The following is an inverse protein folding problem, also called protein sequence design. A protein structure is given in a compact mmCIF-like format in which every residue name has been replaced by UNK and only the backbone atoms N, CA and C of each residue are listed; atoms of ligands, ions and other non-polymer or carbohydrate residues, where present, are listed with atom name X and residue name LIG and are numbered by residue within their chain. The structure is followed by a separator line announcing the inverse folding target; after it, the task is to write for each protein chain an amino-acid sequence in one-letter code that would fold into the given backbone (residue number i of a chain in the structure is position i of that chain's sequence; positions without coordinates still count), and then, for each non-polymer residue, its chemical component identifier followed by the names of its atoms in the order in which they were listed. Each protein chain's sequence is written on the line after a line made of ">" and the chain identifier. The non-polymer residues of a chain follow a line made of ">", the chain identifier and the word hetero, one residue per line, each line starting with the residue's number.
data_IF_110638677814
#
_entry.id   IF_110638677814
#
_cell.length_a   1.000
_cell.length_b   1.000
_cell.length_c   1.000
_cell.angle_alpha   90.00
_cell.angle_beta   90.00
_cell.angle_gamma   90.00
#
_symmetry.space_group_name_H-M   'P 1'
#
loop_
_entity.id
_entity.type
_entity.pdbx_description
1 polymer ?
#
# COMPACT_ATOMS: atom_id res chain seq x y z
N UNK A 1 3.78 -10.14 11.05
CA UNK A 1 5.33 -10.86 11.10
C UNK A 1 5.68 -10.23 9.84
N UNK A 2 7.07 -9.92 10.19
CA UNK A 2 7.51 -9.43 8.90
C UNK A 2 9.34 -10.37 8.78
N UNK A 3 9.73 -10.07 7.48
CA UNK A 3 10.91 -10.51 6.92
C UNK A 3 12.02 -9.20 7.08
N UNK A 4 13.30 -10.13 7.76
CA UNK A 4 14.60 -9.68 7.61
C UNK A 4 14.74 -8.40 6.59
N UNK A 5 14.85 -7.26 6.84
CA UNK A 5 15.23 -6.24 5.51
C UNK A 5 16.55 -5.97 5.42
N UNK A 6 17.66 -6.22 6.34
CA UNK A 6 19.54 -6.43 5.76
C UNK A 6 19.64 -7.73 5.47
N UNK A 7 21.15 -7.25 5.01
CA UNK A 7 21.77 -8.24 4.57
C UNK A 7 22.19 -8.83 5.04
N UNK A 8 21.89 -10.38 5.87
CA UNK A 8 22.19 -11.49 6.60
C UNK A 8 20.50 -11.57 7.72
N UNK A 9 20.09 -10.83 7.41
CA UNK A 9 18.46 -11.25 8.49
C UNK A 9 17.64 -11.67 6.55
N UNK A 10 18.12 -11.70 5.92
CA UNK A 10 16.70 -11.27 4.61
C UNK A 10 16.19 -12.85 4.73
N UNK A 11 16.74 -14.42 5.68
CA UNK A 11 16.33 -15.78 5.69
C UNK A 11 15.60 -15.72 7.23
N UNK A 12 15.42 -14.86 7.60
CA UNK A 12 14.86 -14.80 9.41
C UNK A 12 13.44 -14.05 8.99
N UNK A 13 12.56 -14.70 9.52
CA UNK A 13 10.85 -14.37 9.50
C UNK A 13 11.11 -13.78 11.28
N UNK A 14 10.38 -13.27 11.51
CA UNK A 14 9.98 -12.25 12.88
C UNK A 14 8.84 -13.00 12.80
N UNK A 15 7.79 -13.15 13.89
CA UNK A 15 6.91 -13.68 14.41
C UNK A 15 6.06 -13.18 15.45
N UNK A 16 5.30 -12.38 15.69
CA UNK A 16 4.37 -11.93 16.62
C UNK A 16 2.86 -12.96 17.05
N UNK A 17 2.90 -13.33 18.16
CA UNK A 17 1.78 -13.86 18.76
C UNK A 17 1.17 -13.30 19.79
N UNK A 18 -0.32 -12.86 19.08
CA UNK A 18 -0.93 -12.41 20.40
C UNK A 18 -2.55 -13.37 20.02
N UNK A 19 -3.06 -13.89 21.47
CA UNK A 19 -4.47 -14.40 21.27
C UNK A 19 -5.59 -13.44 20.79
N UNK A 20 -6.39 -14.26 20.03
CA UNK A 20 -7.75 -13.41 19.07
C UNK A 20 -8.60 -14.22 20.13
N UNK A 21 -9.89 -12.89 19.93
CA UNK A 21 -10.98 -14.11 20.42
C UNK A 21 -11.81 -14.78 19.07
N UNK A 22 -12.90 -15.49 19.06
CA UNK A 22 -13.57 -16.27 17.95
C UNK A 22 -14.79 -14.98 17.63
N UNK A 23 -14.88 -14.45 18.26
CA UNK A 23 -16.32 -13.44 18.38
C UNK A 23 -15.93 -12.22 17.91
N UNK A 24 -14.85 -11.65 17.90
CA UNK A 24 -14.30 -10.18 17.56
C UNK A 24 -14.43 -9.22 19.17
N UNK A 25 -14.67 -9.76 20.09
CA UNK A 25 -14.46 -9.22 21.74
C UNK A 25 -13.46 -10.32 22.36
N UNK A 26 -12.50 -9.11 22.47
CA UNK A 26 -11.47 -9.71 23.01
C UNK A 26 -11.70 -9.81 24.72
N UNK A 27 -12.66 -9.69 25.24
CA UNK A 27 -13.58 -10.16 26.54
C UNK A 27 -13.38 -11.52 26.61
N UNK A 28 -14.12 -12.05 25.21
CA UNK A 28 -14.14 -13.59 25.01
C UNK A 28 -13.21 -14.56 25.02
N UNK A 29 -11.63 -14.03 25.21
CA UNK A 29 -10.27 -14.31 25.00
C UNK A 29 -10.42 -15.18 26.97
N UNK A 30 -10.14 -16.36 26.48
CA UNK A 30 -9.88 -17.43 27.90
C UNK A 30 -8.64 -16.71 28.74
N UNK A 31 -9.53 -16.52 29.83
CA UNK A 31 -8.25 -15.79 31.11
C UNK A 31 -6.70 -16.52 31.31
N UNK A 32 -6.35 -17.68 30.95
CA UNK A 32 -5.60 -18.30 30.66
C UNK A 32 -4.41 -17.96 29.44
N UNK A 33 -5.64 -17.95 28.16
CA UNK A 33 -4.58 -17.35 27.17
C UNK A 33 -4.65 -15.64 27.25
N UNK A 34 -4.97 -14.92 27.76
CA UNK A 34 -4.82 -13.89 28.10
C UNK A 34 -3.67 -12.86 27.52
N UNK A 35 -2.54 -13.53 28.04
CA UNK A 35 -0.75 -13.58 28.02
C UNK A 35 0.03 -14.55 27.25
N UNK A 36 -0.88 -15.55 26.50
CA UNK A 36 -0.23 -16.62 25.85
C UNK A 36 0.62 -16.06 24.78
N UNK A 37 0.63 -14.80 24.26
CA UNK A 37 1.26 -14.47 23.32
C UNK A 37 2.67 -14.76 23.50
N UNK A 38 3.90 -15.04 22.13
CA UNK A 38 4.70 -14.86 22.21
C UNK A 38 5.39 -14.41 20.80
N UNK A 39 6.90 -14.54 20.83
CA UNK A 39 7.88 -14.38 19.96
C UNK A 39 8.55 -15.32 19.29
N UNK A 40 8.30 -15.47 18.02
CA UNK A 40 9.17 -16.24 17.07
C UNK A 40 9.84 -15.77 16.43
N UNK A 41 11.46 -16.26 16.08
CA UNK A 41 12.18 -16.02 15.34
C UNK A 41 12.50 -16.85 14.22
N UNK A 42 11.96 -17.48 13.18
CA UNK A 42 12.50 -18.96 12.20
C UNK A 42 13.08 -18.19 11.33
N UNK A 43 14.62 -19.03 11.36
CA UNK A 43 15.37 -19.44 9.85
C UNK A 43 14.95 -20.10 9.35
N UNK A 44 14.52 -19.38 7.86
CA UNK A 44 14.26 -20.16 6.65
C UNK A 44 15.21 -21.58 5.62
N UNK A 45 16.16 -20.31 5.88
CA UNK A 45 17.20 -21.56 5.13
C UNK A 45 17.78 -22.92 6.20
N UNK A 46 17.96 -22.56 7.34
CA UNK A 46 18.22 -23.84 8.46
C UNK A 46 17.04 -24.25 8.77
N UNK A 47 15.53 -24.06 8.18
CA UNK A 47 14.49 -24.29 8.62
C UNK A 47 14.40 -24.77 10.43
N UNK A 48 14.69 -23.93 10.95
CA UNK A 48 14.23 -23.65 12.66
C UNK A 48 13.88 -22.57 13.68
N UNK A 49 14.36 -22.56 14.42
CA UNK A 49 13.78 -21.36 15.44
C UNK A 49 14.95 -21.01 16.07
N UNK A 50 14.94 -19.61 15.56
CA UNK A 50 16.35 -18.78 16.08
C UNK A 50 15.74 -18.62 17.64
N UNK A 51 16.50 -18.29 18.58
CA UNK A 51 16.24 -18.21 19.69
C UNK A 51 16.07 -16.64 19.89
N UNK A 52 14.78 -16.24 21.03
CA UNK A 52 14.63 -14.64 21.07
C UNK A 52 14.50 -14.89 22.76
N UNK A 53 15.35 -14.01 23.75
CA UNK A 53 15.81 -14.28 25.05
C UNK A 53 15.24 -13.36 25.35
N UNK A 54 13.45 -13.91 25.94
CA UNK A 54 12.56 -12.63 26.29
C UNK A 54 12.58 -13.28 27.70
N UNK A 55 12.36 -12.42 28.88
CA UNK A 55 11.88 -12.65 30.10
C UNK A 55 10.49 -13.78 30.66
N UNK A 56 9.63 -12.86 29.65
CA UNK A 56 7.91 -13.08 29.72
C UNK A 56 7.24 -13.78 28.78
N UNK A 57 6.34 -14.25 28.64
CA UNK A 57 5.19 -14.12 27.33
C UNK A 57 4.56 -13.06 27.51
N UNK A 58 4.47 -12.55 26.30
CA UNK A 58 3.64 -10.85 26.27
C UNK A 58 3.02 -11.16 24.72
N UNK A 59 1.53 -10.43 24.65
CA UNK A 59 0.67 -10.39 23.81
C UNK A 59 1.69 -9.27 22.51
N UNK A 60 1.89 -9.66 21.23
CA UNK A 60 2.54 -9.06 20.35
C UNK A 60 1.46 -7.78 19.52
N UNK A 61 2.07 -7.07 19.39
CA UNK A 61 0.96 -5.96 18.33
C UNK A 61 1.59 -6.00 17.32
N UNK A 62 3.61 -5.61 17.25
CA UNK A 62 3.34 -4.98 15.60
C UNK A 62 4.75 -5.20 16.07
N UNK A 63 5.59 -5.83 15.07
CA UNK A 63 6.76 -6.37 14.73
C UNK A 63 7.79 -5.74 13.07
N UNK A 64 8.82 -4.49 13.66
CA UNK A 64 9.52 -3.97 12.71
C UNK A 64 10.75 -4.24 12.84
N UNK A 65 11.30 -4.78 11.62
CA UNK A 65 13.30 -4.65 11.18
C UNK A 65 13.53 -3.50 11.39
N UNK A 66 14.38 -3.43 12.13
CA UNK A 66 16.17 -2.16 11.31
C UNK A 66 16.13 -1.94 9.94
N UNK A 67 16.42 -1.11 8.71
CA UNK A 67 16.35 -1.24 7.76
C UNK A 67 17.68 -1.54 7.09
N UNK A 68 18.88 -1.57 8.47
CA UNK A 68 19.80 -1.91 7.83
C UNK A 68 21.11 -2.35 9.00
N UNK A 69 20.29 -2.60 10.18
CA UNK A 69 20.97 -3.23 11.30
C UNK A 69 19.91 -4.60 11.60
N UNK A 70 20.75 -5.81 12.00
CA UNK A 70 20.17 -7.11 12.63
C UNK A 70 19.90 -6.77 13.59
N UNK A 71 18.35 -6.06 13.77
CA UNK A 71 18.16 -5.80 14.95
C UNK A 71 16.63 -5.42 14.29
N UNK A 72 15.73 -5.83 15.26
CA UNK A 72 14.47 -5.66 15.21
C UNK A 72 13.92 -5.08 16.20
N UNK A 73 12.27 -4.44 16.18
CA UNK A 73 11.61 -3.77 17.90
C UNK A 73 9.96 -4.40 17.41
N UNK A 74 9.84 -4.58 18.85
CA UNK A 74 8.48 -5.75 18.86
C UNK A 74 7.55 -4.65 19.82
N UNK A 75 6.55 -4.39 19.59
CA UNK A 75 5.16 -4.06 20.86
C UNK A 75 4.35 -4.83 21.36
N UNK A 76 4.40 -4.38 23.10
CA UNK A 76 4.27 -6.00 23.49
C UNK A 76 3.24 -5.38 24.58
N UNK A 77 2.19 -6.25 25.00
CA UNK A 77 1.88 -5.40 26.23
C UNK A 77 2.69 -6.03 27.41
N UNK A 78 2.27 -5.06 28.94
CA UNK A 78 2.89 -4.95 29.47
C UNK A 78 3.31 -6.22 30.39
N UNK A 79 4.78 -6.89 30.32
CA UNK A 79 5.07 -8.01 30.39
C UNK A 79 6.49 -7.67 31.44
N UNK A 80 5.81 -7.98 32.83
CA UNK A 80 7.10 -7.94 33.94
C UNK A 80 6.60 -7.58 35.44
N UNK A 81 7.25 -7.87 36.27
CA UNK A 81 6.97 -7.89 37.35
C UNK A 81 7.00 -6.47 38.06
N UNK A 82 7.41 -6.09 37.45
CA UNK A 82 7.52 -4.50 38.04
C UNK A 82 7.27 -3.27 36.82
N UNK A 83 6.17 -2.68 36.93
CA UNK A 83 5.75 -1.98 35.35
C UNK A 83 6.13 -0.50 36.06
N UNK A 84 6.35 0.52 35.29
CA UNK A 84 6.34 1.87 35.89
C UNK A 84 4.67 2.27 35.95
N UNK A 85 4.62 3.07 36.46
CA UNK A 85 3.35 3.91 36.65
C UNK A 85 2.83 4.49 35.61
N UNK A 86 1.64 4.27 34.93
CA UNK A 86 1.12 4.70 33.81
C UNK A 86 1.56 4.32 32.52
N UNK A 87 2.59 3.42 32.78
CA UNK A 87 2.71 2.45 31.39
C UNK A 87 1.82 1.22 31.51
N UNK A 88 1.65 0.89 30.01
CA UNK A 88 0.17 0.15 29.48
C UNK A 88 0.67 -0.51 28.50
N UNK A 89 1.65 -0.68 27.49
CA UNK A 89 2.42 -1.13 26.15
C UNK A 89 4.07 -1.40 26.72
N UNK A 90 4.91 -1.87 26.17
CA UNK A 90 6.23 -1.55 25.69
C UNK A 90 6.38 -1.89 24.79
N UNK A 91 7.75 -1.41 23.98
CA UNK A 91 8.19 -1.22 22.70
C UNK A 91 9.85 -1.92 22.88
N UNK A 92 10.23 -3.30 22.89
CA UNK A 92 11.08 -4.41 23.30
C UNK A 92 12.03 -3.67 21.94
N UNK A 93 13.54 -3.62 22.06
CA UNK A 93 14.21 -3.71 20.94
C UNK A 93 15.00 -4.92 20.90
N UNK A 94 15.15 -6.18 19.96
CA UNK A 94 16.36 -6.88 20.28
C UNK A 94 17.26 -6.90 19.04
N UNK A 95 18.52 -7.30 19.55
CA UNK A 95 19.50 -7.29 18.89
C UNK A 95 20.60 -8.81 18.67
N UNK A 96 20.99 -9.15 17.61
CA UNK A 96 21.98 -9.89 17.60
C UNK A 96 22.76 -10.75 18.72
N UNK A 97 22.74 -11.39 19.39
CA UNK A 97 23.91 -11.46 21.06
C UNK A 97 24.97 -12.02 19.64
N UNK A 98 26.44 -11.44 19.96
CA UNK A 98 27.15 -11.86 19.36
C UNK A 98 28.34 -12.72 19.78
N UNK A 99 28.28 -12.62 21.41
CA UNK A 99 28.72 -13.62 22.27
C UNK A 99 28.13 -15.04 22.23
N UNK A 100 26.55 -15.45 22.00
CA UNK A 100 26.65 -16.51 21.43
C UNK A 100 27.34 -17.03 20.25
N UNK A 101 27.28 -18.62 20.01
CA UNK A 101 27.29 -19.48 18.98
C UNK A 101 26.02 -19.70 17.65
N UNK A 102 24.98 -19.71 19.22
CA UNK A 102 23.56 -19.71 18.49
C UNK A 102 22.86 -19.13 17.94
N UNK A 103 22.95 -17.93 17.36
CA UNK A 103 22.73 -16.72 17.23
C UNK A 103 21.33 -16.03 17.34
N UNK A 104 21.11 -15.97 18.57
CA UNK A 104 20.56 -15.62 19.46
C UNK A 104 20.22 -14.25 19.48
N UNK A 105 18.69 -13.86 19.45
CA UNK A 105 18.55 -12.26 19.78
C UNK A 105 18.29 -12.00 20.96
N UNK A 106 18.86 -11.08 21.39
CA UNK A 106 18.98 -10.87 23.29
C UNK A 106 18.05 -9.37 23.41
N UNK A 107 16.80 -9.05 24.21
CA UNK A 107 16.70 -7.97 24.75
C UNK A 107 17.57 -6.47 25.00
N UNK A 108 18.14 -5.78 24.33
CA UNK A 108 18.77 -4.87 24.44
C UNK A 108 18.19 -3.56 25.09
N UNK A 109 17.25 -3.09 24.97
CA UNK A 109 16.45 -2.23 25.41
C UNK A 109 14.47 -2.43 25.43
N UNK A 110 14.14 -1.79 26.21
CA UNK A 110 12.92 -1.60 26.21
C UNK A 110 12.31 -0.39 26.99
N UNK A 111 11.23 0.22 26.09
CA UNK A 111 10.63 1.45 25.59
C UNK A 111 9.33 1.62 26.48
N UNK A 112 9.37 2.17 27.85
CA UNK A 112 7.78 2.60 27.97
C UNK A 112 6.84 3.47 27.19
N UNK A 113 5.57 2.69 26.94
CA UNK A 113 5.02 3.18 26.75
C UNK A 113 3.38 3.51 27.43
N UNK A 114 3.11 4.61 27.39
CA UNK A 114 1.32 5.22 28.35
C UNK A 114 0.41 4.62 27.41
N UNK A 115 0.31 4.27 26.30
CA UNK A 115 -1.20 4.14 25.31
C UNK A 115 -1.52 2.11 25.67
N UNK A 116 -2.52 2.07 25.34
CA UNK A 116 -3.28 0.77 25.67
C UNK A 116 -2.72 -0.69 24.53
N UNK A 117 -2.64 0.50 23.38
CA UNK A 117 -2.32 -0.37 22.08
C UNK A 117 -2.02 0.55 21.11
N UNK A 118 -1.07 -0.30 20.09
CA UNK A 118 0.09 0.39 19.22
C UNK A 118 -0.55 -0.22 17.76
N UNK A 119 -1.37 0.87 17.09
CA UNK A 119 -1.33 0.94 15.80
C UNK A 119 -0.75 -0.28 14.82
N UNK A 120 0.70 1.01 14.65
CA UNK A 120 1.59 1.30 14.08
C UNK A 120 2.90 1.93 14.51
N UNK A 121 3.96 0.53 14.30
CA UNK A 121 5.30 0.74 14.97
C UNK A 121 6.30 1.34 13.55
N UNK A 122 6.91 2.27 13.90
CA UNK A 122 7.99 2.26 12.75
C UNK A 122 9.44 2.95 13.37
N UNK A 123 10.67 2.75 12.24
CA UNK A 123 11.97 2.87 12.94
C UNK A 123 12.55 3.58 11.49
N UNK A 124 13.49 4.95 12.37
CA UNK A 124 14.29 5.65 11.64
C UNK A 124 15.47 5.64 12.15
N UNK A 125 17.03 4.89 11.54
CA UNK A 125 18.38 5.15 11.66
C UNK A 125 18.56 6.54 12.10
N UNK A 126 18.89 6.93 12.96
CA UNK A 126 19.09 8.50 13.84
C UNK A 126 21.07 8.71 13.51
N UNK A 127 21.93 7.45 13.95
CA UNK A 127 23.06 7.42 14.24
C UNK A 127 23.74 5.85 13.85
N UNK A 128 24.90 5.50 13.75
CA UNK A 128 25.19 3.91 13.68
C UNK A 128 24.79 2.95 14.30
N UNK A 129 24.43 3.62 15.78
CA UNK A 129 23.89 2.45 17.11
C UNK A 129 22.73 3.11 17.38
N UNK A 130 22.13 4.40 16.87
CA UNK A 130 20.75 4.96 17.84
C UNK A 130 19.86 5.32 16.51
N UNK A 131 18.50 4.97 16.51
CA UNK A 131 17.32 5.56 16.12
C UNK A 131 16.04 5.77 16.80
N UNK A 132 15.61 6.74 15.63
CA UNK A 132 14.31 7.13 16.35
C UNK A 132 13.21 6.06 15.89
N UNK A 133 12.07 5.42 16.67
CA UNK A 133 11.13 4.77 17.51
C UNK A 133 9.84 5.54 17.55
N UNK A 134 9.34 5.47 16.55
CA UNK A 134 7.30 5.90 16.60
C UNK A 134 7.07 4.68 16.77
N UNK A 135 5.95 4.99 17.80
CA UNK A 135 4.18 4.30 18.02
C UNK A 135 3.02 5.30 17.61
N UNK A 136 2.62 4.63 17.09
CA UNK A 136 1.10 5.11 16.76
C UNK A 136 0.06 4.63 17.41
N UNK A 137 -0.97 5.19 17.94
CA UNK A 137 -1.95 4.87 18.90
C UNK A 137 -2.82 5.54 19.04
N UNK A 138 -3.98 3.92 19.59
CA UNK A 138 -5.41 4.15 19.80
C UNK A 138 -5.82 5.65 20.85
N UNK A 139 -5.13 6.00 21.59
CA UNK A 139 -5.27 7.44 22.43
C UNK A 139 -5.14 8.03 21.17
N UNK A 140 -4.68 8.39 20.14
CA UNK A 140 -5.09 9.85 19.49
C UNK A 140 -3.85 10.77 19.38
N UNK A 141 -2.76 9.88 19.94
CA UNK A 141 -1.05 10.52 20.52
C UNK A 141 -0.21 9.41 19.05
N UNK A 142 0.86 9.70 18.69
CA UNK A 142 1.99 9.42 18.32
C UNK A 142 3.26 9.31 19.14
N UNK A 143 3.92 8.29 20.37
CA UNK A 143 5.16 8.73 20.96
C UNK A 143 6.36 8.39 19.95
N UNK A 144 7.31 9.13 20.62
CA UNK A 144 8.31 9.02 19.84
C UNK A 144 9.65 8.28 20.76
N UNK A 145 10.51 8.30 20.74
CA UNK A 145 11.79 7.37 21.36
C UNK A 145 13.06 7.92 20.56
N UNK A 146 14.08 8.26 20.96
CA UNK A 146 15.51 8.33 20.36
C UNK A 146 16.22 7.23 21.20
N UNK A 147 16.80 6.64 20.88
CA UNK A 147 17.17 5.31 21.77
C UNK A 147 18.98 5.43 22.43
N UNK A 148 18.96 6.67 22.10
CA UNK A 148 20.11 7.77 22.70
C UNK A 148 19.64 8.37 24.25
N UNK A 149 18.78 8.13 24.57
CA UNK A 149 17.80 9.65 25.15
C UNK A 149 17.53 8.30 26.31
N UNK A 150 17.21 7.35 26.53
CA UNK A 150 16.86 6.68 27.63
C UNK A 150 14.99 6.05 27.34
N UNK A 151 14.82 5.40 27.97
CA UNK A 151 13.73 4.11 27.75
C UNK A 151 11.93 5.36 27.82
N UNK A 152 12.47 6.89 28.29
CA UNK A 152 10.95 7.54 27.98
C UNK A 152 10.75 8.09 26.98
N UNK A 153 9.87 8.25 26.11
CA UNK A 153 8.96 8.95 25.06
C UNK A 153 10.02 10.12 25.17
N UNK A 154 10.37 10.69 23.84
CA UNK A 154 11.22 12.14 23.66
C UNK A 154 10.13 12.89 23.51
N UNK A 155 9.00 12.70 22.76
CA UNK A 155 7.75 13.14 22.33
C UNK A 155 6.18 12.63 22.07
N UNK A 156 5.32 13.38 22.57
CA UNK A 156 3.94 12.73 22.48
C UNK A 156 4.12 13.29 21.76
N UNK A 157 3.09 13.20 19.80
CA UNK A 157 2.91 13.77 19.42
C UNK A 157 1.40 13.70 19.08
N UNK A 158 0.25 14.88 19.42
CA UNK A 158 -1.13 14.61 19.66
C UNK A 158 -2.02 15.17 18.49
N UNK A 159 -2.68 14.34 18.07
CA UNK A 159 -4.20 14.45 17.42
C UNK A 159 -5.28 15.27 17.98
N UNK A 160 -6.25 15.58 17.11
CA UNK A 160 -7.09 16.06 17.47
C UNK A 160 -8.60 15.14 17.53
N UNK A 161 -9.36 16.13 18.46
CA UNK A 161 -10.85 14.88 18.21
C UNK A 161 -11.06 14.22 17.15
N UNK A 162 -11.36 12.62 17.09
CA UNK A 162 -11.75 11.81 16.24
C UNK A 162 -12.88 12.63 15.62
N UNK A 163 -13.24 12.40 14.02
CA UNK A 163 -14.27 12.33 13.57
C UNK A 163 -15.66 11.36 14.11
N UNK A 164 -15.59 10.56 14.48
CA UNK A 164 -16.61 9.52 15.16
C UNK A 164 -16.86 9.91 16.22
N UNK A 165 -17.93 9.81 16.82
CA UNK A 165 -18.58 9.78 17.96
C UNK A 165 -17.84 9.28 19.10
N UNK A 166 -16.92 9.61 20.24
CA UNK A 166 -16.77 9.19 21.48
C UNK A 166 -17.91 9.28 22.49
N UNK A 167 -17.90 8.32 23.12
CA UNK A 167 -19.14 8.20 24.22
C UNK A 167 -18.58 8.15 25.42
N UNK A 168 -17.74 7.15 25.37
CA UNK A 168 -17.07 6.88 26.89
C UNK A 168 -15.38 6.86 26.93
N UNK A 169 -14.94 5.94 26.17
CA UNK A 169 -13.62 5.44 26.27
C UNK A 169 -12.66 5.31 25.03
N UNK A 170 -12.27 6.26 24.67
CA UNK A 170 -11.71 6.84 23.15
C UNK A 170 -10.68 5.48 22.93
N UNK A 171 -9.74 4.97 24.01
CA UNK A 171 -9.02 4.11 23.30
C UNK A 171 -9.54 2.73 23.26
N UNK A 172 -10.98 2.66 23.51
CA UNK A 172 -11.78 1.33 22.68
C UNK A 172 -12.59 1.54 21.63
N UNK A 173 -13.38 3.38 21.38
CA UNK A 173 -13.98 3.47 19.77
C UNK A 173 -13.94 4.39 19.50
N UNK A 174 -12.44 4.93 19.43
CA UNK A 174 -11.63 5.71 18.38
C UNK A 174 -10.43 4.55 17.86
N UNK A 175 -10.14 4.83 16.26
CA UNK A 175 -8.87 4.48 15.96
C UNK A 175 -7.77 5.15 16.11
N UNK A 176 -7.65 6.03 16.42
CA UNK A 176 -6.93 6.64 16.89
C UNK A 176 -5.68 7.05 16.17
N UNK A 177 -4.62 7.21 16.08
CA UNK A 177 -3.73 6.89 14.73
C UNK A 177 -3.33 5.55 13.79
N UNK A 178 -3.69 5.79 13.02
CA UNK A 178 -3.13 4.76 12.17
C UNK A 178 -2.57 4.43 10.85
N UNK A 179 -1.79 5.80 10.03
CA UNK A 179 -0.73 5.66 9.38
C UNK A 179 0.26 6.81 10.04
N UNK A 180 2.00 6.30 9.67
CA UNK A 180 2.97 6.74 10.34
C UNK A 180 3.86 6.72 9.60
N UNK A 181 5.00 7.67 8.80
CA UNK A 181 5.73 7.66 7.66
C UNK A 181 6.87 8.58 8.08
N UNK A 182 7.59 8.16 7.80
CA UNK A 182 9.28 9.08 8.09
C UNK A 182 9.42 9.87 6.52
N UNK A 183 10.34 10.81 6.72
CA UNK A 183 10.41 11.50 5.48
C UNK A 183 12.05 10.89 4.69
N UNK A 184 12.48 11.27 3.82
CA UNK A 184 14.00 10.95 3.50
C UNK A 184 14.70 11.63 4.56
N UNK A 185 14.74 12.38 5.56
CA UNK A 185 15.05 12.92 6.64
C UNK A 185 14.37 12.53 7.72
N UNK A 186 15.74 12.39 9.10
CA UNK A 186 14.62 12.01 10.17
C UNK A 186 13.87 13.15 10.90
N UNK A 187 13.83 14.10 10.41
CA UNK A 187 13.09 15.75 11.01
C UNK A 187 11.93 15.92 10.07
N UNK A 188 11.86 15.06 9.45
CA UNK A 188 9.73 14.90 8.91
C UNK A 188 9.20 13.83 9.42
N UNK A 189 8.38 14.03 10.03
CA UNK A 189 7.39 12.69 10.33
C UNK A 189 6.25 13.11 10.00
N UNK A 190 5.22 12.31 9.31
CA UNK A 190 4.43 12.08 8.77
C UNK A 190 2.64 11.55 9.56
N UNK A 191 2.14 11.76 10.20
CA UNK A 191 1.27 10.78 10.93
C UNK A 191 -0.54 11.48 10.56
N UNK A 192 -0.88 10.44 10.65
CA UNK A 192 -2.85 10.58 10.03
C UNK A 192 -3.63 9.60 11.10
N UNK A 193 -4.23 10.12 11.10
CA UNK A 193 -5.82 10.19 12.62
C UNK A 193 -6.89 9.70 11.89
N UNK A 194 -7.70 9.07 12.78
CA UNK A 194 -8.90 9.49 12.74
C UNK A 194 -9.72 10.85 13.23
N UNK A 195 -8.88 12.17 13.05
CA UNK A 195 -9.12 13.32 13.62
C UNK A 195 -9.77 13.75 11.74
N UNK A 196 -8.82 13.13 11.00
CA UNK A 196 -9.17 13.04 9.46
C UNK A 196 -8.25 13.69 8.80
N UNK A 197 -7.26 14.06 9.96
CA UNK A 197 -5.71 15.51 9.43
C UNK A 197 -4.59 14.43 9.09
N UNK A 198 -3.88 14.81 7.89
CA UNK A 198 -2.57 14.29 8.09
C UNK A 198 -1.79 15.15 8.95
N UNK A 199 -1.47 15.40 9.85
CA UNK A 199 0.27 16.41 10.12
C UNK A 199 1.47 15.61 9.84
N UNK A 200 2.07 16.80 9.59
CA UNK A 200 3.72 17.32 9.81
C UNK A 200 4.58 17.57 10.80
N UNK A 201 5.37 16.88 11.28
CA UNK A 201 6.11 16.89 12.33
C UNK A 201 7.72 17.06 12.05
N UNK A 202 8.22 17.82 13.08
CA UNK A 202 9.73 18.08 13.01
C UNK A 202 10.19 17.79 14.26
N UNK A 203 10.71 16.17 14.59
CA UNK A 203 10.95 15.38 15.53
C UNK A 203 12.12 16.27 16.52
N UNK A 204 13.16 16.39 15.37
CA UNK A 204 14.14 17.43 15.96
C UNK A 204 13.94 18.23 17.15
N UNK A 205 12.79 19.11 16.90
CA UNK A 205 12.23 20.26 17.74
C UNK A 205 11.96 19.98 19.04
N UNK A 206 12.56 20.14 19.75
CA UNK A 206 12.28 19.77 21.57
C UNK A 206 11.21 20.01 21.66
N UNK A 207 11.17 21.31 21.45
CA UNK A 207 9.51 22.39 22.30
C UNK A 207 7.90 22.36 21.31
N UNK A 208 8.26 22.26 20.13
CA UNK A 208 7.24 22.27 19.04
C UNK A 208 7.45 21.52 18.20
N UNK A 209 7.03 20.48 18.06
CA UNK A 209 7.43 19.38 16.57
C UNK A 209 6.47 19.76 15.64
N UNK A 210 5.36 20.70 16.29
CA UNK A 210 4.35 20.39 15.01
C UNK A 210 4.70 21.79 13.95
N UNK A 211 5.09 20.73 12.78
CA UNK A 211 4.78 21.94 11.45
C UNK A 211 3.68 22.83 10.88
N UNK A 212 3.10 21.37 10.38
CA UNK A 212 1.70 22.24 9.74
C UNK A 212 0.65 20.89 9.61
N UNK A 213 -0.35 21.18 9.01
CA UNK A 213 -1.44 20.24 8.69
C UNK A 213 -1.25 19.90 6.96
N UNK A 214 -1.00 18.72 6.65
CA UNK A 214 -0.69 18.50 4.99
C UNK A 214 -2.06 18.01 4.46
N UNK A 215 -3.56 17.37 5.01
CA UNK A 215 -4.37 17.27 4.41
C UNK A 215 -5.67 17.35 5.88
N UNK A 216 -6.37 17.75 5.45
CA UNK A 216 -7.94 17.34 6.01
C UNK A 216 -8.72 16.83 5.23
N UNK A 217 -9.16 15.23 5.44
CA UNK A 217 -9.77 14.62 4.76
C UNK A 217 -11.31 15.07 5.31
N UNK A 218 -12.34 14.38 4.46
CA UNK A 218 -13.74 14.41 5.09
C UNK A 218 -14.20 12.91 5.53
N UNK A 219 -12.65 12.24 6.08
CA UNK A 219 -13.13 10.78 7.07
C UNK A 219 -11.49 10.82 7.55
N UNK A 220 -12.13 9.47 8.68
CA UNK A 220 -10.49 9.15 9.85
C UNK A 220 -8.90 8.94 7.98
N UNK A 221 -8.23 9.42 8.25
CA UNK A 221 -7.38 8.25 7.60
C UNK A 221 -6.77 7.13 7.97
N UNK A 222 -6.56 6.19 7.51
CA UNK A 222 -6.35 4.62 7.33
C UNK A 222 -5.42 4.00 7.12
N UNK A 223 -4.78 4.59 5.65
CA UNK A 223 -3.74 4.18 5.98
C UNK A 223 -2.97 5.33 4.75
N UNK A 224 -1.27 5.34 4.58
CA UNK A 224 -0.72 6.17 3.61
C UNK A 224 1.00 5.65 3.34
N UNK A 225 1.66 5.72 2.27
CA UNK A 225 3.09 5.51 2.18
C UNK A 225 3.38 6.29 1.18
N UNK A 226 4.63 6.66 1.49
CA UNK A 226 5.34 6.91 0.21
C UNK A 226 5.81 6.14 -0.85
N UNK A 227 6.21 6.82 -1.76
CA UNK A 227 7.19 6.40 -3.04
C UNK A 227 8.42 5.90 -2.50
N UNK A 228 8.82 4.82 -3.15
CA UNK A 228 10.14 4.37 -2.66
C UNK A 228 11.76 5.16 -2.84
N UNK A 229 11.41 6.12 -3.65
CA UNK A 229 12.02 8.06 -4.13
C UNK A 229 11.54 8.48 -3.15
N UNK A 230 10.44 8.73 -2.21
CA UNK A 230 10.17 9.66 -1.33
C UNK A 230 9.40 11.08 -1.84
N UNK A 231 9.14 11.09 -3.29
CA UNK A 231 8.84 12.26 -3.92
C UNK A 231 7.38 12.20 -4.29
N UNK A 232 6.29 11.28 -3.55
CA UNK A 232 5.34 10.88 -3.79
C UNK A 232 4.55 10.47 -2.63
N UNK A 233 3.36 11.03 -1.98
CA UNK A 233 2.86 10.20 -0.66
C UNK A 233 1.24 10.14 -1.10
N UNK A 234 0.97 8.89 -1.09
CA UNK A 234 -0.68 8.36 -1.24
C UNK A 234 -1.02 8.31 0.18
N UNK A 235 -2.23 8.95 0.18
CA UNK A 235 -3.20 8.53 1.71
C UNK A 235 -4.04 8.58 1.29
N UNK A 236 -5.06 7.34 2.12
CA UNK A 236 -6.05 7.05 1.62
C UNK A 236 -7.06 7.49 3.21
N UNK A 237 -8.46 7.85 2.84
CA UNK A 237 -9.06 7.99 3.83
C UNK A 237 -10.58 6.61 4.06
N UNK A 238 -10.98 6.81 5.58
CA UNK A 238 -12.66 5.51 5.69
C UNK A 238 -13.51 6.14 4.40
N UNK A 239 -13.49 7.31 4.00
CA UNK A 239 -14.44 7.43 3.09
C UNK A 239 -14.60 6.95 1.50
N UNK A 240 -13.09 6.48 1.41
CA UNK A 240 -12.60 5.62 0.32
C UNK A 240 -12.20 5.95 -0.62
N UNK A 241 -11.72 7.67 -0.35
CA UNK A 241 -10.57 8.25 -0.93
C UNK A 241 -9.35 8.81 -0.87
N UNK A 242 -8.83 8.46 -2.45
CA UNK A 242 -7.19 8.84 -2.31
C UNK A 242 -6.67 10.02 -2.82
N UNK A 243 -6.10 10.43 -1.93
CA UNK A 243 -5.04 11.88 -1.81
C UNK A 243 -3.65 11.56 -2.36
N UNK A 244 -2.84 12.15 -3.39
CA UNK A 244 -1.54 11.89 -4.12
C UNK A 244 -1.42 13.38 -3.99
N UNK A 245 -0.06 13.20 -3.12
CA UNK A 245 0.89 14.62 -2.97
C UNK A 245 1.92 13.66 -3.61
N UNK A 246 2.43 15.18 -4.84
CA UNK A 246 4.04 15.32 -5.20
C UNK A 246 5.01 16.12 -3.88
N UNK A 247 5.68 15.64 -4.21
CA UNK A 247 7.32 16.95 -3.45
C UNK A 247 7.63 17.68 -4.87
N UNK A 248 7.49 17.49 -6.05
CA UNK A 248 7.89 18.42 -6.72
C UNK A 248 6.48 19.82 -7.28
N UNK A 249 7.08 20.44 -7.32
CA UNK A 249 5.88 21.55 -7.53
C UNK A 249 5.59 21.85 -8.91
N UNK A 250 6.18 21.39 -9.89
CA UNK A 250 5.48 21.17 -11.00
C UNK A 250 4.76 20.25 -12.00
N UNK A 251 4.04 19.16 -10.86
CA UNK A 251 2.69 18.06 -10.54
C UNK A 251 1.82 18.78 -9.67
N UNK A 252 1.70 19.72 -9.41
CA UNK A 252 0.74 20.54 -8.33
C UNK A 252 -0.24 20.43 -9.37
N UNK A 253 -1.24 20.28 -8.99
CA UNK A 253 -2.43 20.06 -10.21
C UNK A 253 -3.17 20.71 -8.97
N UNK A 254 -3.49 22.58 -9.52
CA UNK A 254 -4.16 23.63 -9.32
C UNK A 254 -5.02 23.08 -8.42
N UNK A 255 -5.41 22.71 -6.87
CA UNK A 255 -6.17 22.31 -6.23
C UNK A 255 -7.40 23.85 -6.50
N UNK A 256 -8.70 23.35 -6.76
CA UNK A 256 -9.30 24.64 -6.63
C UNK A 256 -10.21 24.37 -5.30
N UNK A 257 -9.66 25.17 -4.35
CA UNK A 257 -10.65 25.28 -3.07
C UNK A 257 -11.52 26.17 -3.18
N UNK A 258 -12.58 25.77 -1.99
CA UNK A 258 -13.84 26.76 -2.27
C UNK A 258 -13.65 27.05 -0.24
N UNK A 259 -14.36 28.22 0.07
CA UNK A 259 -14.40 28.71 1.38
C UNK A 259 -15.49 28.67 1.89
N UNK A 260 -15.92 27.45 2.99
CA UNK A 260 -17.53 27.58 2.71
C UNK A 260 -18.35 28.83 3.70
N UNK A 261 -19.16 29.40 2.95
CA UNK A 261 -19.91 30.53 3.85
C UNK A 261 -20.00 31.11 5.25
N UNK A 262 -19.56 31.26 6.29
CA UNK A 262 -19.87 31.43 6.87
C UNK A 262 -18.28 30.54 8.25
N UNK A 263 -17.44 30.41 7.62
CA UNK A 263 -16.66 29.54 7.72
C UNK A 263 -14.71 29.70 7.70
N UNK A 264 -13.72 30.08 8.32
CA UNK A 264 -12.67 29.88 7.70
C UNK A 264 -12.27 29.07 6.80
N UNK A 265 -13.20 27.74 6.95
CA UNK A 265 -12.51 26.41 6.35
C UNK A 265 -12.50 26.26 4.71
N UNK A 266 -11.46 25.94 4.38
CA UNK A 266 -10.92 25.48 2.72
C UNK A 266 -11.16 23.93 2.48
N UNK A 267 -11.93 24.11 1.67
CA UNK A 267 -12.59 22.58 1.40
C UNK A 267 -12.00 22.41 0.05
N UNK A 268 -11.55 21.31 -0.42
CA UNK A 268 -11.14 21.17 -1.83
C UNK A 268 -12.54 20.66 -2.71
N UNK A 269 -12.25 21.70 -3.49
CA UNK A 269 -14.07 21.35 -4.85
C UNK A 269 -13.86 20.01 -5.35
N UNK A 270 -14.78 18.82 -4.99
CA UNK A 270 -15.28 17.68 -5.15
C UNK A 270 -15.20 17.94 -6.77
N UNK A 271 -14.00 17.26 -7.73
CA UNK A 271 -14.67 16.80 -8.80
C UNK A 271 -15.61 16.35 -9.24
N UNK A 272 -16.88 16.95 -10.23
CA UNK A 272 -18.06 16.04 -10.18
C UNK A 272 -17.80 14.96 -10.53
N UNK A 273 -18.09 13.76 -9.80
CA UNK A 273 -18.38 12.59 -10.39
C UNK A 273 -19.57 12.74 -11.03
N UNK A 274 -19.76 12.70 -12.70
CA UNK A 274 -20.75 12.81 -13.42
C UNK A 274 -21.22 11.23 -13.44
N UNK A 275 -22.15 10.61 -12.44
CA UNK A 275 -23.16 9.71 -12.07
C UNK A 275 -23.14 9.09 -14.07
N UNK A 276 -22.79 7.88 -14.56
CA UNK A 276 -23.63 7.74 -15.98
C UNK A 276 -24.57 7.20 -15.59
N UNK A 277 -26.19 7.83 -16.16
CA UNK A 277 -27.31 7.01 -15.52
C UNK A 277 -27.10 5.69 -15.68
N UNK A 278 -27.94 4.74 -14.25
CA UNK A 278 -27.93 3.36 -14.64
C UNK A 278 -28.36 3.05 -16.02
N UNK A 279 -28.44 1.60 -16.85
CA UNK A 279 -29.02 1.98 -18.04
C UNK A 279 -30.39 1.11 -17.59
N UNK A 280 -31.32 1.48 -18.67
CA UNK A 280 -32.76 1.05 -17.93
C UNK A 280 -32.45 -0.55 -18.39
N UNK A 281 -33.39 -1.21 -17.28
CA UNK A 281 -33.10 -2.61 -17.13
C UNK A 281 -33.68 -2.98 -18.36
N UNK A 282 -33.18 -4.29 -18.39
CA UNK A 282 -33.21 -4.89 -19.87
C UNK A 282 -35.07 -5.21 -19.80
N UNK A 283 -35.57 -4.83 -21.08
CA UNK A 283 -36.99 -5.48 -21.31
C UNK A 283 -37.72 -6.37 -21.66
N UNK A 284 -38.38 -7.23 -20.29
CA UNK A 284 -38.43 -8.82 -20.26
C UNK A 284 -39.86 -9.25 -21.46
N UNK A 285 -39.63 -8.47 -22.24
CA UNK A 285 -40.28 -8.46 -24.07
C UNK A 285 -39.30 -9.01 -24.82
N UNK A 286 -38.79 -10.61 -24.55
CA UNK A 286 -38.42 -11.40 -25.48
C UNK A 286 -39.50 -11.75 -26.98
N UNK A 287 -39.89 -11.58 -27.85
CA UNK A 287 -40.84 -13.01 -28.99
C UNK A 287 -40.88 -14.14 -28.53
N UNK A 288 -40.04 -14.52 -27.45
CA UNK A 288 -39.73 -15.91 -27.42
C UNK A 288 -40.12 -16.93 -26.46
N UNK A 289 -40.58 -17.89 -26.37
CA UNK A 289 -41.57 -18.90 -25.46
C UNK A 289 -40.67 -18.97 -24.55
N UNK A 290 -40.37 -18.58 -23.20
CA UNK A 290 -40.36 -18.79 -21.99
C UNK A 290 -39.64 -20.37 -22.06
N UNK A 291 -38.50 -20.91 -22.06
CA UNK A 291 -38.21 -22.06 -21.95
C UNK A 291 -37.37 -21.46 -20.18
N UNK A 292 -37.66 -21.88 -19.09
CA UNK A 292 -36.88 -22.03 -17.86
C UNK A 292 -35.03 -22.13 -18.25
N UNK A 293 -34.51 -21.04 -18.29
CA UNK A 293 -33.09 -21.71 -17.44
C UNK A 293 -32.77 -22.09 -16.68
N UNK A 294 -32.08 -23.38 -16.57
CA UNK A 294 -30.95 -24.08 -15.50
C UNK A 294 -30.41 -22.83 -15.29
N UNK A 295 -29.58 -23.03 -13.76
CA UNK A 295 -28.66 -21.85 -13.16
C UNK A 295 -27.18 -21.65 -14.15
N UNK A 296 -27.72 -20.97 -14.92
CA UNK A 296 -26.36 -20.53 -15.81
C UNK A 296 -26.58 -19.06 -15.38
N UNK A 297 -25.26 -18.64 -14.25
CA UNK A 297 -24.88 -17.45 -13.99
C UNK A 297 -25.03 -16.47 -15.05
N UNK A 298 -25.18 -14.91 -14.46
CA UNK A 298 -25.46 -13.90 -15.55
C UNK A 298 -24.31 -13.52 -16.38
N UNK A 299 -22.54 -14.40 -15.91
CA UNK A 299 -21.28 -14.38 -16.48
C UNK A 299 -21.67 -15.12 -17.44
N UNK A 300 -22.50 -16.45 -17.72
CA UNK A 300 -22.11 -17.28 -18.84
C UNK A 300 -23.50 -16.86 -19.67
N UNK A 301 -25.02 -16.22 -19.06
CA UNK A 301 -25.31 -15.59 -20.22
C UNK A 301 -25.24 -14.47 -20.97
N UNK A 302 -24.14 -13.15 -20.07
CA UNK A 302 -23.35 -12.24 -20.75
C UNK A 302 -22.08 -12.53 -22.06
N UNK A 303 -20.89 -13.64 -21.09
CA UNK A 303 -20.15 -14.56 -22.32
C UNK A 303 -21.06 -14.89 -23.85
N UNK A 304 -22.19 -16.00 -23.41
CA UNK A 304 -23.10 -16.44 -24.15
C UNK A 304 -23.77 -15.68 -25.30
N UNK A 305 -24.22 -14.24 -25.15
CA UNK A 305 -24.68 -13.37 -25.90
C UNK A 305 -23.89 -12.49 -26.46
N UNK A 306 -22.90 -12.22 -25.69
CA UNK A 306 -22.19 -10.99 -26.66
C UNK A 306 -20.95 -11.07 -26.83
N UNK A 307 -19.86 -12.09 -25.72
CA UNK A 307 -18.44 -12.12 -26.63
C UNK A 307 -19.27 -13.79 -27.81
N UNK A 308 -19.86 -14.56 -27.59
CA UNK A 308 -19.96 -14.93 -28.71
C UNK A 308 -20.09 -14.83 -29.95
N UNK A 309 -21.30 -13.63 -29.63
CA UNK A 309 -22.03 -13.10 -30.86
C UNK A 309 -21.00 -11.47 -31.75
N UNK A 310 -19.86 -11.92 -31.11
CA UNK A 310 -19.12 -10.49 -31.46
C UNK A 310 -19.40 -9.75 -31.39
N UNK A 311 -20.31 -9.05 -30.50
CA UNK A 311 -20.74 -7.46 -30.43
C UNK A 311 -19.66 -7.21 -29.03
N UNK A 312 -19.42 -8.08 -28.29
CA UNK A 312 -17.72 -7.47 -27.46
C UNK A 312 -17.04 -8.33 -27.88
N UNK A 313 -15.55 -8.05 -27.70
CA UNK A 313 -14.34 -8.50 -27.84
C UNK A 313 -13.01 -8.59 -26.76
N UNK A 314 -13.22 -9.60 -26.16
CA UNK A 314 -11.58 -9.13 -25.32
C UNK A 314 -10.53 -8.88 -25.18
N UNK A 315 -10.69 -7.46 -25.20
CA UNK A 315 -8.69 -6.82 -25.94
C UNK A 315 -7.46 -7.62 -25.47
N UNK A 316 -6.48 -7.89 -25.93
CA UNK A 316 -5.29 -8.79 -25.69
C UNK A 316 -4.58 -8.34 -24.34
N UNK A 317 -5.04 -7.12 -24.24
CA UNK A 317 -3.98 -6.24 -22.78
C UNK A 317 -5.52 -6.56 -21.82
N UNK A 318 -5.20 -7.07 -20.75
CA UNK A 318 -6.36 -8.23 -19.90
C UNK A 318 -6.30 -6.90 -19.06
N UNK A 319 -6.04 -5.67 -18.65
CA UNK A 319 -6.25 -3.94 -17.75
C UNK A 319 -7.34 -3.52 -18.67
N UNK A 320 -7.45 -3.64 -19.71
CA UNK A 320 -8.55 -2.64 -20.82
C UNK A 320 -9.76 -3.91 -20.66
N UNK A 321 -9.64 -5.01 -21.07
CA UNK A 321 -10.86 -5.45 -20.64
C UNK A 321 -11.59 -6.00 -22.13
N UNK A 322 -13.04 -5.72 -21.89
CA UNK A 322 -13.90 -6.48 -22.87
C UNK A 322 -14.23 -5.08 -23.35
N UNK A 323 -13.77 -4.40 -24.88
CA UNK A 323 -14.25 -3.52 -25.97
C UNK A 323 -14.96 -3.67 -27.19
N UNK A 324 -15.85 -2.50 -27.45
CA UNK A 324 -16.96 -3.08 -28.61
C UNK A 324 -16.24 -4.06 -29.85
N UNK A 325 -16.93 -4.97 -30.16
CA UNK A 325 -16.77 -5.88 -31.28
C UNK A 325 -17.62 -5.59 -32.78
N UNK A 326 -16.88 -6.05 -33.49
CA UNK A 326 -17.63 -5.47 -35.03
C UNK A 326 -19.06 -5.74 -35.16
N UNK A 327 -19.85 -6.88 -34.48
CA UNK A 327 -21.14 -7.07 -34.05
C UNK A 327 -21.47 -5.76 -33.26
N UNK A 328 -21.20 -5.02 -32.49
CA UNK A 328 -21.79 -4.06 -31.40
C UNK A 328 -22.93 -3.55 -32.05
N UNK A 329 -22.50 -2.74 -33.64
CA UNK A 329 -24.34 -2.00 -33.85
C UNK A 329 -25.25 -2.77 -33.95
N UNK A 330 -24.88 -4.04 -33.74
CA UNK A 330 -26.12 -5.19 -33.57
C UNK A 330 -26.92 -5.02 -32.48
N UNK A 331 -26.86 -4.52 -31.21
CA UNK A 331 -27.16 -4.60 -29.72
C UNK A 331 -28.03 -3.09 -30.10
N UNK A 332 -28.10 -2.62 -30.29
CA UNK A 332 -28.78 -1.01 -30.50
C UNK A 332 -28.25 -0.75 -29.59
N UNK A 333 -27.32 -0.54 -28.61
CA UNK A 333 -26.53 0.03 -27.50
C UNK A 333 -25.76 1.34 -27.59
N UNK A 334 -25.61 1.46 -29.03
CA UNK A 334 -24.95 2.83 -29.12
C UNK A 334 -25.32 3.80 -28.47
N UNK A 335 -24.41 5.15 -28.02
CA UNK A 335 -24.94 6.91 -27.54
C UNK A 335 -25.27 7.30 -29.38
N UNK A 336 -26.49 6.77 -29.96
CA UNK A 336 -26.72 7.64 -31.10
C UNK A 336 -26.63 8.94 -30.65
N UNK A 337 -26.89 9.70 -29.61
CA UNK A 337 -26.65 11.30 -29.22
C UNK A 337 -25.39 11.93 -29.44
N UNK A 338 -24.48 10.72 -28.94
CA UNK A 338 -23.01 11.58 -29.02
C UNK A 338 -22.56 11.45 -30.72
N UNK A 339 -22.84 11.03 -32.01
CA UNK A 339 -22.78 11.25 -33.07
C UNK A 339 -23.72 11.72 -33.91
N UNK A 340 -22.90 12.82 -35.33
CA UNK A 340 -23.60 13.60 -35.72
C UNK A 340 -24.77 12.30 -36.65
N UNK A 341 -25.80 13.30 -36.93
CA UNK A 341 -26.86 12.62 -37.66
C UNK A 341 -27.69 11.46 -36.57
N UNK A 342 -27.19 10.84 -35.55
CA UNK A 342 -27.61 9.69 -34.67
C UNK A 342 -26.94 8.60 -35.74
N UNK A 343 -26.28 8.77 -36.41
CA UNK A 343 -25.72 7.31 -36.73
C UNK A 343 -24.14 6.54 -36.06
N UNK A 344 -24.40 5.75 -35.68
CA UNK A 344 -23.19 4.98 -35.10
C UNK A 344 -22.19 5.32 -36.08
N UNK A 345 -22.04 4.62 -36.94
CA UNK A 345 -20.87 5.24 -37.99
C UNK A 345 -20.70 6.51 -38.65
N UNK A 346 -21.11 7.38 -38.33
CA UNK A 346 -21.18 8.71 -37.86
C UNK A 346 -20.05 9.26 -37.01
N UNK A 347 -19.58 11.05 -37.89
CA UNK A 347 -18.43 11.15 -36.70
C UNK A 347 -18.85 11.60 -35.72
N UNK A 348 -18.52 11.46 -34.48
CA UNK A 348 -18.38 11.85 -32.73
C UNK A 348 -18.64 13.57 -33.33
N UNK A 349 -19.26 13.78 -32.35
CA UNK A 349 -19.63 15.18 -31.76
C UNK A 349 -18.90 16.12 -31.20
N UNK A 350 -18.06 17.43 -31.56
CA UNK A 350 -16.79 18.08 -31.04
C UNK A 350 -16.86 17.90 -29.57
N UNK A 351 -17.88 17.69 -28.76
CA UNK A 351 -17.61 18.23 -27.21
C UNK A 351 -17.38 16.57 -26.89
N UNK A 352 -17.72 14.96 -27.28
CA UNK A 352 -17.74 13.95 -27.38
C UNK A 352 -16.49 13.38 -27.68
N UNK A 353 -16.08 13.73 -29.00
CA UNK A 353 -14.47 13.64 -29.63
C UNK A 353 -12.99 14.46 -28.79
N UNK A 354 -13.67 15.35 -28.05
CA UNK A 354 -12.81 16.22 -27.40
C UNK A 354 -12.59 15.43 -25.68
N UNK A 355 -13.59 14.62 -25.22
CA UNK A 355 -13.55 13.80 -24.03
C UNK A 355 -13.17 12.92 -24.07
N UNK A 356 -12.87 12.07 -25.47
CA UNK A 356 -12.77 11.11 -25.58
C UNK A 356 -11.19 11.25 -25.67
N UNK A 357 -10.81 12.35 -26.86
CA UNK A 357 -9.29 12.33 -26.91
C UNK A 357 -8.76 12.70 -25.65
N UNK A 358 -9.04 13.42 -24.32
CA UNK A 358 -9.02 13.81 -23.45
C UNK A 358 -8.54 12.60 -22.26
N UNK A 359 -9.34 11.66 -22.45
CA UNK A 359 -9.28 10.46 -21.43
C UNK A 359 -8.26 9.99 -22.23
N UNK A 360 -8.01 9.45 -23.96
CA UNK A 360 -7.04 8.98 -24.50
C UNK A 360 -5.96 9.70 -23.50
N UNK A 361 -5.29 10.69 -23.86
CA UNK A 361 -4.57 11.60 -23.63
C UNK A 361 -4.08 11.18 -21.80
N UNK A 362 -5.12 11.34 -20.94
CA UNK A 362 -5.23 11.40 -20.10
C UNK A 362 -4.43 9.52 -18.99
N UNK A 363 -5.19 8.57 -20.26
CA UNK A 363 -4.86 7.11 -19.77
C UNK A 363 -3.45 6.69 -20.61
N UNK A 364 -2.86 7.17 -21.58
CA UNK A 364 -1.90 6.70 -22.16
C UNK A 364 -1.05 7.41 -21.98
N UNK A 365 -1.15 8.73 -21.70
CA UNK A 365 -0.17 9.51 -21.30
C UNK A 365 0.33 10.69 -22.77
N UNK A 366 1.12 12.03 -22.48
CA UNK A 366 1.41 11.93 -24.14
C UNK A 366 2.18 11.03 -25.26
N UNK A 367 1.82 11.00 -26.29
CA UNK A 367 2.26 10.39 -27.08
C UNK A 367 3.63 9.76 -27.02
N UNK A 368 4.15 8.75 -26.62
CA UNK A 368 5.47 7.73 -27.19
C UNK A 368 6.54 8.53 -26.16
N UNK A 369 6.92 8.79 -25.32
CA UNK A 369 8.32 8.90 -24.92
C UNK A 369 9.23 8.47 -25.83
N UNK A 370 9.90 8.54 -26.47
CA UNK A 370 10.90 8.05 -27.57
C UNK A 370 11.83 7.75 -25.97
N UNK A 371 11.82 6.21 -25.73
CA UNK A 371 12.74 5.69 -24.85
C UNK A 371 14.42 5.79 -25.01
N UNK A 372 15.04 6.83 -25.14
CA UNK A 372 16.44 6.02 -25.70
C UNK A 372 17.31 4.77 -24.65
N UNK A 373 17.25 4.41 -26.41
CA UNK A 373 17.94 3.12 -25.83
C UNK A 373 19.51 3.16 -25.04
N UNK A 374 19.52 2.49 -23.79
CA UNK A 374 20.43 2.58 -22.76
C UNK A 374 21.84 2.30 -24.04
N UNK A 375 22.97 3.17 -24.05
CA UNK A 375 23.61 2.91 -24.44
C UNK A 375 24.26 1.39 -23.87
N UNK A 376 24.56 0.53 -24.82
CA UNK A 376 25.21 -0.55 -24.38
C UNK A 376 26.04 -0.69 -23.76
N UNK A 377 26.57 -1.40 -22.29
CA UNK A 377 27.64 -1.29 -21.94
C UNK A 377 29.09 -1.42 -22.44
N UNK A 378 29.66 -0.27 -21.84
CA UNK A 378 31.35 -0.07 -22.65
C UNK A 378 31.70 -1.57 -22.66
N UNK A 379 32.89 -1.87 -23.94
CA UNK A 379 33.46 -3.05 -23.76
C UNK A 379 33.80 -3.62 -22.07
N UNK A 380 32.45 -4.82 -21.82
CA UNK A 380 32.60 -5.52 -20.59
C UNK A 380 34.02 -6.17 -20.38
N UNK A 381 34.97 -5.79 -19.52
CA UNK A 381 35.80 -6.75 -18.42
C UNK A 381 35.37 -8.44 -18.50
N UNK A 382 35.93 -9.27 -18.92
CA UNK A 382 35.66 -10.31 -18.94
C UNK A 382 34.80 -11.29 -17.74
N UNK A 383 35.22 -10.50 -16.36
CA UNK A 383 34.73 -10.47 -15.13
C UNK A 383 33.13 -9.68 -14.91
N UNK A 384 32.84 -9.10 -15.43
CA UNK A 384 31.76 -8.05 -15.31
C UNK A 384 30.58 -9.06 -16.49
N UNK A 385 31.22 -9.58 -17.51
CA UNK A 385 30.26 -10.36 -18.27
C UNK A 385 29.94 -11.62 -17.87
N UNK A 386 30.97 -12.51 -16.83
CA UNK A 386 30.79 -13.57 -16.00
C UNK A 386 29.62 -13.04 -15.13
N UNK A 387 29.70 -12.01 -14.57
CA UNK A 387 28.61 -11.76 -13.38
C UNK A 387 27.14 -11.37 -14.06
N UNK A 388 27.52 -10.48 -14.97
CA UNK A 388 26.14 -10.44 -15.74
C UNK A 388 25.39 -11.78 -15.91
N UNK A 389 26.32 -12.37 -16.57
CA UNK A 389 25.79 -13.93 -17.05
C UNK A 389 25.33 -15.06 -15.85
N UNK A 390 25.82 -14.84 -14.52
CA UNK A 390 25.37 -15.50 -13.67
C UNK A 390 24.03 -14.71 -13.12
N UNK A 391 24.42 -13.60 -13.29
CA UNK A 391 22.88 -12.87 -12.86
C UNK A 391 21.47 -13.39 -13.63
N UNK A 392 22.01 -13.16 -14.91
CA UNK A 392 21.04 -13.84 -15.83
C UNK A 392 20.55 -14.84 -15.62
N UNK A 393 21.70 -15.87 -15.44
CA UNK A 393 21.08 -17.40 -15.20
C UNK A 393 20.11 -17.18 -14.41
N UNK A 394 20.41 -16.20 -12.91
CA UNK A 394 19.01 -16.70 -11.93
C UNK A 394 17.95 -15.66 -12.45
N UNK A 395 17.94 -15.14 -13.52
CA UNK A 395 16.35 -14.88 -13.68
C UNK A 395 15.16 -15.96 -14.07
N UNK A 396 13.66 -15.73 -13.91
CA UNK A 396 13.04 -16.65 -13.96
C UNK A 396 12.93 -17.25 -15.48
N UNK A 397 13.10 -18.38 -16.02
CA UNK A 397 12.87 -18.65 -17.37
C UNK A 397 11.66 -19.51 -17.20
N UNK A 398 10.55 -19.01 -18.04
CA UNK A 398 9.47 -19.75 -18.04
C UNK A 398 9.53 -21.52 -19.02
N UNK A 399 10.67 -21.69 -19.48
CA UNK A 399 11.25 -22.91 -20.05
C UNK A 399 11.33 -23.80 -19.28
N UNK A 400 11.90 -23.73 -18.08
CA UNK A 400 12.41 -24.18 -17.16
C UNK A 400 11.41 -24.80 -16.03
N UNK A 401 10.13 -24.77 -16.52
CA UNK A 401 9.00 -25.28 -15.63
C UNK A 401 8.67 -26.86 -16.28
N UNK A 402 8.44 -27.67 -16.11
CA UNK A 402 7.53 -28.62 -16.33
C UNK A 402 6.18 -28.23 -16.95
N UNK A 403 5.88 -29.05 -17.62
CA UNK A 403 5.10 -29.19 -18.80
C UNK A 403 3.43 -28.73 -17.69
N UNK A 404 3.59 -29.49 -16.55
CA UNK A 404 1.81 -29.42 -15.92
C UNK A 404 1.91 -28.39 -15.31
N UNK A 405 3.30 -27.81 -14.59
CA UNK A 405 3.05 -26.35 -14.11
C UNK A 405 3.14 -25.02 -15.19
N UNK A 406 3.55 -25.26 -16.25
CA UNK A 406 2.90 -24.32 -17.03
C UNK A 406 2.18 -24.52 -17.56
N UNK A 407 1.21 -25.74 -17.91
CA UNK A 407 0.12 -25.72 -17.95
C UNK A 407 -0.82 -25.18 -17.01
N UNK A 408 -0.96 -25.18 -15.81
CA UNK A 408 -1.54 -24.81 -15.00
C UNK A 408 -1.55 -23.15 -14.72
N UNK A 409 -0.69 -22.83 -14.63
CA UNK A 409 -0.10 -21.23 -14.51
C UNK A 409 -0.70 -20.41 -15.98
N UNK A 410 -0.54 -21.38 -17.54
CA UNK A 410 -1.81 -20.47 -18.44
C UNK A 410 -2.78 -20.65 -17.75
N UNK A 411 -3.58 -21.99 -17.49
CA UNK A 411 -5.01 -22.07 -17.17
C UNK A 411 -5.47 -20.86 -15.67
N UNK A 412 -4.70 -20.55 -14.86
CA UNK A 412 -5.07 -19.81 -14.28
C UNK A 412 -4.60 -17.94 -14.89
N UNK A 413 -4.21 -17.73 -15.93
CA UNK A 413 -4.58 -16.55 -17.00
C UNK A 413 -2.97 -15.79 -16.91
N UNK A 414 -1.97 -16.63 -16.36
CA UNK A 414 -0.49 -16.48 -16.17
C UNK A 414 0.23 -16.00 -17.62
N UNK A 415 0.78 -14.82 -18.25
CA UNK A 415 1.21 -14.62 -19.45
C UNK A 415 2.78 -14.52 -19.16
N UNK A 416 3.63 -15.55 -19.91
CA UNK A 416 4.77 -15.54 -19.55
C UNK A 416 6.03 -14.68 -20.88
N UNK A 417 5.30 -13.92 -22.04
CA UNK A 417 6.10 -13.28 -22.28
C UNK A 417 5.24 -11.98 -23.07
N UNK A 418 5.68 -10.90 -22.40
CA UNK A 418 5.13 -9.26 -22.12
C UNK A 418 5.03 -8.66 -23.67
N UNK A 419 6.58 -9.28 -24.10
CA UNK A 419 7.19 -8.72 -25.41
C UNK A 419 6.11 -8.63 -26.53
N UNK A 420 5.61 -7.55 -27.23
CA UNK A 420 4.88 -7.52 -28.34
C UNK A 420 3.60 -7.13 -28.85
N UNK A 421 2.61 -8.05 -27.88
CA UNK A 421 1.10 -7.90 -27.90
C UNK A 421 0.07 -6.80 -26.98
N UNK A 422 0.98 -5.82 -25.87
CA UNK A 422 0.77 -5.02 -25.20
C UNK A 422 -0.04 -3.67 -25.49
N UNK A 423 0.46 -3.46 -26.87
CA UNK A 423 0.77 -2.21 -27.63
C UNK A 423 1.45 -1.49 -27.22
N UNK A 424 2.03 -1.47 -26.11
CA UNK A 424 3.60 -0.57 -25.89
C UNK A 424 4.68 -0.70 -26.81
N UNK A 425 4.17 -0.63 -28.35
CA UNK A 425 5.54 0.13 -29.38
C UNK A 425 5.73 0.84 -28.73
N UNK A 426 7.47 1.02 -28.42
CA UNK A 426 8.42 2.06 -27.92
C UNK A 426 8.62 1.97 -29.21
N UNK A 427 8.92 3.31 -30.01
CA UNK A 427 9.31 3.38 -30.95
C UNK A 427 10.66 4.21 -30.17
N UNK A 428 11.99 3.43 -30.96
CA UNK A 428 13.58 3.64 -30.38
C UNK A 428 13.90 4.63 -31.10
N UNK A 429 14.74 5.80 -30.77
CA UNK A 429 15.34 6.52 -31.71
C UNK A 429 16.98 5.83 -31.86
N UNK A 430 17.31 5.41 -33.16
CA UNK A 430 18.81 5.25 -33.53
C UNK A 430 19.68 6.08 -33.08
N UNK A 431 20.30 5.82 -32.34
CA UNK A 431 21.54 6.53 -31.93
C UNK A 431 22.54 6.69 -33.41
N UNK A 432 23.04 7.98 -33.95
CA UNK A 432 23.79 8.52 -34.44
C UNK A 432 25.43 7.73 -34.76
N UNK A 433 25.99 7.01 -35.65
CA UNK A 433 26.98 6.10 -35.30
C UNK A 433 28.21 6.67 -35.09
N UNK A 434 28.82 6.39 -33.51
CA UNK A 434 30.28 6.92 -33.84
C UNK A 434 30.88 6.72 -34.82
N UNK A 435 30.80 7.80 -35.54
CA UNK A 435 32.27 7.93 -36.47
C UNK A 435 33.43 7.71 -35.80
N UNK A 436 34.15 6.70 -36.00
CA UNK A 436 35.61 6.01 -35.22
C UNK A 436 36.52 7.52 -34.71
#
# INVERSE_FOLDING_TARGET
>A
MQWGQTPGTHHLLAIGYSPRSFTGDDADIPVDKLHSGEIVLWDAERRCRVPVLTVTTANVFEIVWHPILPVFIVATSPSGLIVEHGVRTHVHIFQLDRDREDGAYSEYQKLDCYASDINELTIMPNSLCHSYISAACTDGHVYIWDTAQGDRPTHILKHGEPLGAVICDREKEDEGVKFTAWGTTPDRFYTGSSDGVVKVWNVRRKRRPFVRNLLEGPGPITCGVFSPNHNKLVVGDATGRVFLFSVDDREEMDAHFLTIPGTNRRVRRPKPFIPHPEPEPPTTSSPFPASTPSDASIAQYSRDRYLSSNSLILHPNPVIGAVQGPAYPSTGLFRLDAHAYFDPQGPLLPEFERNQRASREASLGPETRSIRRLKGPPVQTWVEKSLHDENVAKDFDSRSLDNWSFCQLVNLGVRFNMDGDEGWEFIYEETPVDTD
#
